data_IF_188765820103
#
_entry.id   IF_188765820103
#
_cell.length_a   1.000
_cell.length_b   1.000
_cell.length_c   1.000
_cell.angle_alpha   90.00
_cell.angle_beta   90.00
_cell.angle_gamma   90.00
#
_symmetry.space_group_name_H-M   'P 1'
#
loop_
_entity.id
_entity.type
_entity.pdbx_description
1 polymer ?
#
# COMPACT_ATOMS: atom_id res chain seq x y z
N UNK A 1 -31.05 -7.41 -5.39
CA UNK A 1 -29.16 -6.96 -5.65
C UNK A 1 -29.06 -5.55 -5.67
N UNK A 2 -28.49 -4.93 -4.51
CA UNK A 2 -27.88 -3.76 -4.32
C UNK A 2 -26.77 -3.07 -5.19
N UNK A 3 -26.27 -2.28 -5.95
CA UNK A 3 -25.25 -2.07 -6.55
C UNK A 3 -23.96 -2.46 -5.89
N UNK A 4 -24.14 -2.43 -4.40
CA UNK A 4 -23.17 -2.96 -3.45
C UNK A 4 -22.98 -4.35 -3.72
N UNK A 5 -23.74 -4.80 -3.35
CA UNK A 5 -24.21 -6.71 -3.38
C UNK A 5 -23.45 -7.30 -4.69
N UNK A 6 -24.02 -6.32 -6.35
CA UNK A 6 -23.22 -6.83 -7.19
C UNK A 6 -21.99 -7.06 -7.08
N UNK A 7 -20.81 -5.52 -7.26
CA UNK A 7 -19.60 -5.72 -6.84
C UNK A 7 -19.02 -6.96 -6.01
N UNK A 8 -19.55 -6.64 -4.74
CA UNK A 8 -18.95 -7.76 -3.83
C UNK A 8 -19.41 -9.21 -4.40
N UNK A 9 -20.01 -10.35 -5.16
CA UNK A 9 -20.32 -10.60 -5.61
C UNK A 9 -19.33 -11.20 -7.29
N UNK A 10 -18.69 -9.85 -7.12
CA UNK A 10 -17.65 -10.11 -8.82
C UNK A 10 -16.23 -10.12 -7.73
N UNK A 11 -15.87 -9.62 -6.53
CA UNK A 11 -15.34 -9.54 -5.89
C UNK A 11 -14.54 -10.49 -5.14
N UNK A 12 -16.06 -11.90 -4.86
CA UNK A 12 -15.99 -12.92 -4.73
C UNK A 12 -15.02 -13.53 -5.79
N UNK A 13 -15.25 -13.67 -7.07
CA UNK A 13 -14.34 -14.15 -7.71
C UNK A 13 -13.18 -13.73 -8.22
N UNK A 14 -13.26 -12.13 -8.28
CA UNK A 14 -11.79 -11.58 -8.82
C UNK A 14 -10.54 -11.95 -7.46
N UNK A 15 -11.14 -11.88 -5.93
CA UNK A 15 -10.25 -11.95 -4.96
C UNK A 15 -10.68 -13.61 -4.84
N UNK A 16 -11.05 -14.51 -5.40
CA UNK A 16 -11.26 -16.08 -4.88
C UNK A 16 -9.86 -16.58 -5.46
N UNK A 17 -9.42 -17.98 -5.05
CA UNK A 17 -8.37 -18.58 -5.50
C UNK A 17 -7.66 -18.20 -6.00
N UNK A 18 -7.93 -18.38 -7.12
CA UNK A 18 -7.35 -18.23 -8.71
C UNK A 18 -6.61 -16.69 -8.29
N UNK A 19 -6.67 -15.57 -8.05
CA UNK A 19 -6.17 -14.34 -8.15
C UNK A 19 -4.76 -14.53 -6.77
N UNK A 20 -5.58 -15.15 -4.97
CA UNK A 20 -4.62 -15.19 -4.52
C UNK A 20 -4.14 -16.65 -4.79
N UNK A 21 -3.74 -17.49 -5.36
CA UNK A 21 -2.79 -18.68 -6.11
C UNK A 21 -1.65 -17.60 -6.79
N UNK A 22 -2.39 -16.72 -7.74
CA UNK A 22 -1.12 -16.03 -8.79
C UNK A 22 -0.23 -15.32 -7.98
N UNK A 23 -1.13 -14.07 -7.14
CA UNK A 23 -0.31 -13.65 -6.16
C UNK A 23 1.08 -14.26 -5.58
N UNK A 24 0.50 -15.01 -4.35
CA UNK A 24 1.40 -15.70 -3.59
C UNK A 24 2.13 -16.85 -4.68
N UNK A 25 1.92 -17.27 -5.57
CA UNK A 25 2.32 -18.12 -6.55
C UNK A 25 3.55 -17.28 -7.19
N UNK A 26 3.45 -16.00 -7.77
CA UNK A 26 4.05 -15.46 -8.31
C UNK A 26 5.27 -14.97 -6.96
N UNK A 27 5.11 -14.55 -5.60
CA UNK A 27 5.96 -14.41 -4.54
C UNK A 27 6.87 -15.29 -4.33
N UNK A 28 6.20 -16.65 -4.18
CA UNK A 28 6.65 -17.67 -4.11
C UNK A 28 7.74 -18.10 -5.13
N UNK A 29 7.21 -17.68 -6.15
CA UNK A 29 8.02 -18.14 -8.09
C UNK A 29 9.48 -17.21 -7.69
N UNK A 30 9.23 -16.13 -7.51
CA UNK A 30 10.46 -15.93 -6.76
C UNK A 30 11.22 -15.50 -6.28
N UNK A 31 10.70 -15.92 -4.74
CA UNK A 31 11.52 -16.45 -3.70
C UNK A 31 12.57 -17.60 -3.97
N UNK A 32 11.72 -18.40 -4.45
CA UNK A 32 12.38 -19.92 -4.79
C UNK A 32 13.76 -19.05 -6.20
N UNK A 33 13.25 -18.46 -6.90
CA UNK A 33 14.16 -18.08 -8.41
C UNK A 33 15.13 -17.36 -7.68
N UNK A 34 15.11 -16.30 -6.81
CA UNK A 34 15.59 -15.44 -6.27
C UNK A 34 17.09 -16.10 -5.32
N UNK A 35 16.26 -17.41 -4.54
CA UNK A 35 16.81 -17.82 -3.72
C UNK A 35 16.81 -17.04 -2.48
N UNK A 36 15.51 -17.18 -2.22
CA UNK A 36 15.24 -16.43 -0.67
C UNK A 36 15.85 -14.86 -0.02
N UNK A 37 15.39 -14.41 -1.24
CA UNK A 37 16.23 -12.95 -1.47
C UNK A 37 15.79 -12.47 -0.07
N UNK A 38 14.24 -12.63 0.63
CA UNK A 38 14.24 -11.86 1.73
C UNK A 38 15.02 -11.80 2.76
N UNK A 39 16.08 -12.91 3.10
CA UNK A 39 16.94 -12.86 3.90
C UNK A 39 18.35 -12.50 3.60
N UNK A 40 18.50 -12.59 2.56
CA UNK A 40 19.90 -11.63 2.17
C UNK A 40 20.06 -10.54 1.57
N UNK A 41 18.86 -10.33 1.18
CA UNK A 41 18.71 -8.69 0.63
C UNK A 41 18.43 -7.58 1.50
N UNK A 42 17.64 -8.28 2.59
CA UNK A 42 17.07 -6.68 3.52
C UNK A 42 18.19 -6.34 3.87
N UNK A 43 19.27 -6.48 4.14
CA UNK A 43 20.47 -5.85 5.17
C UNK A 43 21.15 -5.19 3.99
N UNK A 44 20.91 -5.34 2.35
CA UNK A 44 22.00 -4.62 0.89
C UNK A 44 20.39 -3.36 0.70
N UNK A 45 19.31 -3.69 1.19
CA UNK A 45 17.91 -2.92 1.26
C UNK A 45 18.42 -1.34 1.82
N UNK A 46 18.56 -1.99 3.64
CA UNK A 46 19.12 -1.11 4.38
C UNK A 46 20.31 0.19 3.92
N UNK A 47 21.07 -1.11 3.73
CA UNK A 47 22.80 0.23 3.60
C UNK A 47 22.22 0.63 2.14
N UNK A 48 21.71 0.37 1.02
CA UNK A 48 21.29 1.26 -0.22
C UNK A 48 20.73 2.51 0.74
N UNK A 49 19.51 2.17 1.22
CA UNK A 49 18.43 3.04 1.59
C UNK A 49 19.49 4.77 2.67
N UNK A 50 19.66 3.95 3.08
CA UNK A 50 20.44 4.99 4.57
C UNK A 50 21.96 5.17 4.44
N UNK A 51 22.57 4.31 3.80
CA UNK A 51 23.93 4.45 4.01
C UNK A 51 24.25 6.46 3.22
N UNK A 52 23.66 6.68 1.76
CA UNK A 52 23.75 8.01 1.30
C UNK A 52 23.78 8.83 2.38
N UNK A 53 22.56 8.42 3.13
CA UNK A 53 22.26 10.12 4.28
C UNK A 53 23.48 10.65 4.69
N UNK A 54 24.40 9.20 5.13
CA UNK A 54 25.49 9.55 6.08
C UNK A 54 26.87 10.07 5.03
N UNK A 55 26.36 10.35 3.89
CA UNK A 55 27.60 10.47 2.61
C UNK A 55 27.24 12.13 2.41
N UNK A 56 29.08 12.62 2.32
CA UNK A 56 29.12 14.06 1.96
C UNK A 56 28.74 14.43 0.08
N UNK A 57 28.82 12.89 -0.41
CA UNK A 57 28.56 13.40 -1.98
C UNK A 57 27.25 13.69 -1.98
N UNK A 58 26.83 15.00 -2.92
CA UNK A 58 25.53 15.24 -3.15
C UNK A 58 25.25 14.27 -4.49
N UNK A 59 24.28 13.79 -4.50
CA UNK A 59 23.69 12.57 -5.63
C UNK A 59 23.07 13.72 -6.59
N UNK A 60 22.73 13.86 -7.92
CA UNK A 60 22.20 14.25 -8.92
C UNK A 60 20.93 13.42 -9.16
N UNK A 61 19.63 14.05 -9.25
CA UNK A 61 18.52 13.08 -9.33
C UNK A 61 17.89 12.80 -7.97
N UNK A 62 16.96 11.80 -7.92
CA UNK A 62 16.83 11.26 -6.88
C UNK A 62 17.20 9.83 -6.08
N UNK A 63 17.22 10.59 -4.67
CA UNK A 63 18.15 9.33 -4.00
C UNK A 63 17.19 8.22 -3.86
N UNK A 64 17.73 6.89 -3.76
CA UNK A 64 16.85 5.46 -3.23
C UNK A 64 16.44 5.99 -1.99
N UNK A 65 16.78 6.65 -1.09
CA UNK A 65 15.85 7.30 0.08
C UNK A 65 14.43 8.14 0.04
N UNK A 66 14.71 8.87 -0.87
CA UNK A 66 13.31 9.57 -1.22
C UNK A 66 12.56 8.89 -2.51
N UNK A 67 13.36 7.85 -3.09
CA UNK A 67 12.47 6.96 -3.77
C UNK A 67 11.45 6.26 -3.01
N UNK A 68 12.16 5.55 -1.93
CA UNK A 68 11.63 4.74 -1.07
C UNK A 68 10.66 5.62 -0.16
N UNK A 69 10.89 6.79 0.49
CA UNK A 69 9.73 7.33 1.30
C UNK A 69 8.67 7.64 0.02
N UNK A 70 8.96 8.06 -1.57
CA UNK A 70 7.98 8.40 -2.41
C UNK A 70 7.10 6.91 -2.44
N UNK A 71 7.29 5.33 -2.14
CA UNK A 71 6.93 4.15 -2.25
C UNK A 71 6.22 4.33 -1.40
N UNK A 72 6.65 4.53 0.28
CA UNK A 72 6.27 4.16 1.39
C UNK A 72 5.09 5.35 1.58
N UNK A 73 5.41 6.46 0.89
CA UNK A 73 4.10 7.68 0.70
C UNK A 73 3.01 6.86 0.18
N UNK A 74 3.21 6.27 -0.95
CA UNK A 74 1.99 5.64 -1.25
C UNK A 74 1.64 4.70 -0.38
N UNK A 75 2.30 3.63 0.42
CA UNK A 75 1.95 2.15 0.75
C UNK A 75 0.91 2.26 1.93
N UNK A 76 1.96 3.27 2.57
CA UNK A 76 1.50 3.67 4.60
C UNK A 76 0.53 4.88 3.82
N UNK A 77 -1.11 4.27 4.27
CA UNK A 77 -2.37 5.18 4.69
C UNK A 77 -3.13 4.44 4.53
N UNK A 78 -4.23 4.75 4.75
CA UNK A 78 -5.65 3.96 4.89
C UNK A 78 -5.34 2.35 5.36
N UNK A 79 -4.92 1.68 4.15
CA UNK A 79 -4.49 0.36 4.50
C UNK A 79 -4.18 -0.08 5.78
N UNK A 80 -3.07 0.67 5.97
CA UNK A 80 -2.64 -0.25 7.46
C UNK A 80 -3.17 -0.02 8.73
N UNK A 81 -4.28 1.25 8.70
CA UNK A 81 -4.96 2.00 9.77
C UNK A 81 -6.11 0.86 9.66
N UNK A 82 -7.19 1.15 8.80
CA UNK A 82 -8.71 0.69 8.12
C UNK A 82 -8.40 -0.41 7.57
N UNK A 83 -7.63 -0.58 6.38
CA UNK A 83 -7.38 -1.87 5.79
C UNK A 83 -7.22 -3.60 7.39
N UNK A 84 -6.20 -3.12 7.83
CA UNK A 84 -5.86 -3.80 9.25
C UNK A 84 -7.30 -4.27 9.71
N UNK A 85 -7.53 -3.51 10.87
CA UNK A 85 -9.10 -2.99 11.22
C UNK A 85 -10.20 -4.29 10.45
N UNK A 86 -10.40 -4.10 8.84
CA UNK A 86 -11.53 -4.67 8.49
C UNK A 86 -11.01 -6.09 8.36
N UNK A 87 -9.58 -6.26 8.09
CA UNK A 87 -9.04 -7.74 7.52
C UNK A 87 -9.69 -8.86 9.23
N UNK A 88 -9.12 -7.63 10.75
CA UNK A 88 -9.91 -8.67 11.80
C UNK A 88 -11.25 -8.59 11.91
N UNK A 89 -12.01 -7.69 11.17
CA UNK A 89 -13.38 -7.53 11.35
C UNK A 89 -14.03 -8.24 10.63
N UNK A 90 -13.18 -9.14 9.23
CA UNK A 90 -13.97 -9.80 8.48
C UNK A 90 -13.00 -10.85 8.18
N UNK A 91 -11.90 -11.57 8.89
CA UNK A 91 -11.53 -12.39 8.38
C UNK A 91 -10.92 -13.17 9.98
N UNK A 92 -11.39 -12.30 11.26
CA UNK A 92 -10.77 -12.95 12.51
C UNK A 92 -9.33 -12.60 12.55
N UNK A 93 -8.50 -12.60 13.37
CA UNK A 93 -6.67 -12.39 14.16
C UNK A 93 -6.24 -13.12 12.86
N UNK A 94 -6.66 -14.58 12.47
CA UNK A 94 -6.06 -15.29 11.66
C UNK A 94 -5.98 -14.42 10.37
N UNK A 95 -6.10 -13.51 9.99
CA UNK A 95 -6.08 -12.88 8.66
C UNK A 95 -5.00 -12.09 8.71
N UNK A 96 -4.26 -11.50 9.71
CA UNK A 96 -3.00 -10.74 10.21
C UNK A 96 -1.74 -11.70 10.04
N UNK A 97 -1.94 -12.98 10.06
CA UNK A 97 -1.25 -14.19 9.62
C UNK A 97 -0.82 -14.42 8.15
N UNK A 98 -1.75 -14.22 7.52
CA UNK A 98 -1.95 -14.31 5.80
C UNK A 98 -1.25 -12.96 5.19
N UNK A 99 -1.57 -11.40 6.14
CA UNK A 99 -0.71 -10.71 5.81
C UNK A 99 0.81 -10.61 5.86
N UNK A 100 1.25 -11.28 6.80
CA UNK A 100 2.57 -11.52 7.20
C UNK A 100 3.28 -12.46 5.85
N UNK A 101 2.25 -13.68 5.49
CA UNK A 101 3.28 -14.45 4.61
C UNK A 101 2.91 -13.59 3.27
N UNK A 102 1.85 -13.30 2.71
CA UNK A 102 1.77 -12.31 1.80
C UNK A 102 3.13 -11.21 1.76
N UNK A 103 3.12 -10.24 2.30
CA UNK A 103 4.46 -9.64 3.03
C UNK A 103 5.73 -10.11 2.54
N UNK A 104 6.29 -11.28 3.06
CA UNK A 104 7.18 -12.03 3.15
C UNK A 104 7.55 -12.66 1.72
N UNK A 105 6.70 -12.96 0.70
CA UNK A 105 6.47 -13.30 -0.47
C UNK A 105 6.53 -11.73 -1.59
N UNK A 106 5.64 -10.93 -1.23
CA UNK A 106 5.52 -9.76 -1.40
C UNK A 106 6.99 -9.18 -1.85
N UNK A 107 7.99 -9.29 -1.07
CA UNK A 107 9.19 -9.12 -0.97
C UNK A 107 10.37 -8.90 -2.01
N UNK A 108 9.73 -10.43 -2.61
CA UNK A 108 10.49 -10.74 -3.80
C UNK A 108 9.97 -10.25 -5.54
N UNK A 109 8.15 -10.24 -5.38
CA UNK A 109 7.75 -9.92 -5.67
C UNK A 109 8.25 -8.34 -6.49
N UNK A 110 8.06 -7.31 -5.35
CA UNK A 110 8.66 -5.85 -5.80
C UNK A 110 9.91 -5.18 -5.62
N UNK A 111 10.69 -6.39 -5.27
CA UNK A 111 11.90 -6.32 -5.89
C UNK A 111 11.74 -6.65 -7.77
N UNK A 112 11.31 -7.56 -8.13
CA UNK A 112 11.62 -8.14 -9.55
C UNK A 112 10.87 -6.78 -9.79
N UNK A 113 9.66 -6.15 -9.59
CA UNK A 113 8.97 -4.60 -10.16
C UNK A 113 9.87 -3.61 -10.27
N UNK A 114 10.51 -3.51 -9.54
CA UNK A 114 11.62 -1.99 -9.11
C UNK A 114 12.92 -2.44 -9.98
N UNK A 115 13.16 -4.13 -10.14
CA UNK A 115 14.34 -4.00 -11.34
C UNK A 115 13.56 -4.22 -12.36
N UNK A 116 12.82 -4.62 -12.78
CA UNK A 116 11.60 -4.22 -13.90
C UNK A 116 12.17 -2.68 -14.31
N UNK A 117 11.32 -1.72 -13.26
CA UNK A 117 11.01 -0.70 -13.68
C UNK A 117 12.64 0.09 -13.61
N UNK A 118 13.31 0.07 -13.05
CA UNK A 118 14.64 0.80 -13.62
C UNK A 118 15.37 0.00 -14.55
N UNK A 119 15.20 -0.85 -15.20
CA UNK A 119 15.85 -1.36 -16.53
C UNK A 119 14.75 -0.53 -17.90
N UNK A 120 13.17 -0.47 -17.74
CA UNK A 120 12.89 0.11 -18.58
C UNK A 120 12.06 1.43 -17.91
N UNK A 121 12.69 2.22 -17.65
CA UNK A 121 12.29 3.42 -17.10
C UNK A 121 12.82 4.01 -18.54
N UNK A 122 12.31 5.30 -19.28
CA UNK A 122 12.81 6.28 -20.09
C UNK A 122 12.49 8.07 -19.40
N UNK A 123 13.71 8.37 -20.34
CA UNK A 123 13.77 10.21 -20.28
C UNK A 123 13.25 10.72 -21.14
N UNK A 124 12.21 11.73 -21.06
CA UNK A 124 11.22 12.48 -22.09
C UNK A 124 11.08 13.58 -21.20
N UNK A 125 11.37 14.79 -22.24
CA UNK A 125 11.88 15.94 -21.57
C UNK A 125 12.14 16.48 -20.19
N UNK A 126 13.89 15.52 -20.26
CA UNK A 126 14.64 15.66 -19.11
C UNK A 126 13.95 14.84 -17.29
N UNK A 127 12.51 14.46 -17.88
CA UNK A 127 11.67 13.93 -16.71
C UNK A 127 12.13 12.32 -16.95
N UNK A 128 12.91 11.63 -15.69
CA UNK A 128 12.59 9.88 -15.77
C UNK A 128 11.36 9.46 -15.14
N UNK A 129 10.79 9.06 -16.17
CA UNK A 129 9.39 8.27 -16.26
C UNK A 129 9.52 6.35 -16.67
N UNK A 130 9.03 5.63 -14.93
CA UNK A 130 8.56 4.37 -15.33
C UNK A 130 7.66 3.56 -14.90
N UNK A 131 7.64 2.68 -15.03
CA UNK A 131 6.40 1.66 -14.07
C UNK A 131 6.40 0.70 -15.01
N UNK A 132 5.22 -0.38 -14.82
CA UNK A 132 4.37 -1.49 -15.79
C UNK A 132 4.25 -1.16 -16.90
N UNK A 133 3.93 -0.23 -17.11
CA UNK A 133 3.21 0.28 -18.43
C UNK A 133 4.10 0.67 -19.22
N UNK A 134 5.55 0.90 -18.70
CA UNK A 134 6.72 0.95 -19.79
C UNK A 134 7.34 -0.54 -19.74
N UNK A 135 7.29 -1.36 -18.91
CA UNK A 135 7.66 -2.54 -19.02
C UNK A 135 7.13 -3.57 -19.75
N UNK A 136 5.80 -3.45 -19.74
CA UNK A 136 4.39 -4.20 -20.57
C UNK A 136 5.26 -3.84 -22.30
N UNK A 137 5.32 -2.50 -22.62
CA UNK A 137 5.42 -2.43 -23.95
C UNK A 137 6.97 -2.41 -24.38
N UNK A 138 7.93 -2.06 -23.51
CA UNK A 138 9.08 -2.40 -24.10
C UNK A 138 9.73 -3.53 -23.71
N UNK A 139 9.33 -4.05 -22.63
CA UNK A 139 9.93 -5.36 -22.25
C UNK A 139 9.71 -6.55 -22.93
N UNK A 140 7.81 -6.88 -22.65
CA UNK A 140 7.10 -7.65 -22.93
C UNK A 140 6.77 -7.47 -24.49
N UNK A 141 7.04 -6.51 -24.81
CA UNK A 141 6.45 -6.01 -25.79
C UNK A 141 5.04 -5.92 -26.61
N UNK A 142 3.71 -5.49 -25.45
CA UNK A 142 2.79 -6.24 -25.79
C UNK A 142 1.96 -4.21 -25.17
N UNK A 143 1.75 -3.27 -26.14
CA UNK A 143 1.02 -1.92 -26.07
C UNK A 143 -0.16 -2.23 -25.72
N UNK A 144 -0.86 -3.16 -26.07
CA UNK A 144 -2.23 -3.29 -25.46
C UNK A 144 -2.29 -3.39 -23.75
N UNK A 145 -1.73 -4.57 -23.52
CA UNK A 145 -1.90 -4.77 -21.87
C UNK A 145 -0.81 -3.49 -21.69
N UNK A 146 -0.12 -3.01 -22.16
CA UNK A 146 0.49 -1.63 -21.14
C UNK A 146 -0.64 -0.36 -21.11
N UNK A 147 -1.40 -0.48 -22.42
CA UNK A 147 -2.59 0.52 -22.04
C UNK A 147 -3.63 0.44 -21.00
N UNK A 148 -4.19 -1.07 -21.26
CA UNK A 148 -4.80 -1.86 -20.18
C UNK A 148 -4.72 -1.46 -18.75
N UNK A 149 -3.12 -1.38 -18.33
CA UNK A 149 -2.43 -1.69 -16.94
C UNK A 149 -2.76 -0.42 -17.21
N UNK A 150 -2.31 0.80 -17.46
CA UNK A 150 -2.65 1.99 -17.23
C UNK A 150 -3.78 2.92 -17.14
N UNK A 151 -4.62 2.36 -18.00
CA UNK A 151 -5.94 2.99 -18.00
C UNK A 151 -6.77 2.03 -16.26
N UNK A 152 -6.42 0.70 -15.79
CA UNK A 152 -6.60 0.32 -14.81
C UNK A 152 -6.17 0.54 -13.23
N UNK A 153 -4.86 1.05 -13.66
CA UNK A 153 -4.28 2.10 -12.29
C UNK A 153 -4.71 3.41 -12.45
N UNK A 154 -5.10 4.24 -13.25
CA UNK A 154 -5.64 5.75 -13.18
C UNK A 154 -6.97 5.28 -12.39
N UNK A 155 -7.97 4.45 -12.78
CA UNK A 155 -8.93 3.83 -12.15
C UNK A 155 -9.13 3.88 -11.02
N UNK A 156 -8.51 2.47 -10.48
CA UNK A 156 -7.73 1.76 -9.23
C UNK A 156 -7.35 2.83 -7.92
N UNK A 157 -6.02 3.63 -8.16
CA UNK A 157 -5.71 4.68 -7.30
C UNK A 157 -5.39 5.61 -7.66
N UNK A 158 -5.39 6.14 -8.49
CA UNK A 158 -5.87 7.86 -9.01
C UNK A 158 -7.23 8.50 -8.94
N UNK A 159 -8.03 7.35 -8.93
CA UNK A 159 -9.79 8.07 -8.28
C UNK A 159 -10.12 7.23 -7.12
N UNK A 160 -10.63 5.89 -7.57
CA UNK A 160 -11.21 4.97 -6.00
C UNK A 160 -10.24 4.88 -5.41
N UNK A 161 -8.81 4.79 -5.23
CA UNK A 161 -8.20 5.10 -4.50
C UNK A 161 -8.01 6.09 -3.62
N UNK A 162 -7.95 7.10 -3.89
CA UNK A 162 -7.77 8.67 -3.57
C UNK A 162 -9.31 9.00 -2.67
N UNK A 163 -10.40 8.15 -3.51
CA UNK A 163 -11.67 8.30 -2.66
C UNK A 163 -11.54 7.40 -1.31
N UNK A 164 -10.70 6.24 -1.43
CA UNK A 164 -10.80 5.08 -0.16
C UNK A 164 -10.33 6.43 0.85
N UNK A 165 -9.16 6.55 0.65
CA UNK A 165 -7.87 7.51 1.30
C UNK A 165 -8.72 8.83 1.91
N UNK A 166 -9.51 9.84 1.06
CA UNK A 166 -10.13 10.81 1.25
C UNK A 166 -11.24 10.65 2.46
N UNK A 167 -12.10 8.97 2.09
CA UNK A 167 -13.29 8.55 2.62
C UNK A 167 -12.68 8.51 3.94
N UNK A 168 -11.83 7.62 4.49
CA UNK A 168 -11.28 7.39 5.81
C UNK A 168 -10.58 8.95 6.87
N UNK A 169 -9.83 9.58 6.04
CA UNK A 169 -9.80 11.07 6.46
C UNK A 169 -11.26 11.71 6.98
N UNK A 170 -12.38 11.59 6.17
CA UNK A 170 -13.39 12.44 6.81
C UNK A 170 -14.44 11.54 7.82
N UNK A 171 -14.48 10.36 7.57
CA UNK A 171 -14.75 9.60 8.84
C UNK A 171 -13.91 9.85 10.21
N UNK A 172 -12.67 9.75 10.36
CA UNK A 172 -11.61 9.89 11.45
C UNK A 172 -11.84 11.99 12.17
N UNK A 173 -11.91 12.13 11.19
CA UNK A 173 -12.35 13.63 11.49
C UNK A 173 -13.79 14.32 12.37
N UNK A 174 -14.20 13.46 11.51
CA UNK A 174 -15.97 13.68 11.83
C UNK A 174 -15.93 12.43 12.94
N UNK A 175 -15.51 11.52 13.73
CA UNK A 175 -15.68 11.42 14.76
C UNK A 175 -14.36 11.88 16.05
N UNK A 176 -13.74 12.37 15.31
CA UNK A 176 -13.01 13.45 16.41
C UNK A 176 -13.29 14.73 16.51
N UNK A 177 -14.13 15.31 15.32
CA UNK A 177 -14.03 16.55 16.14
C UNK A 177 -15.77 16.66 15.45
N UNK A 178 -16.42 16.00 15.05
CA UNK A 178 -18.06 16.37 14.41
C UNK A 178 -17.50 17.35 13.38
N UNK A 179 -16.93 17.52 12.73
CA UNK A 179 -16.40 18.24 11.11
C UNK A 179 -17.21 17.19 10.04
N UNK A 180 -18.33 18.32 9.26
CA UNK A 180 -19.10 17.58 8.22
C UNK A 180 -17.57 16.92 6.96
N UNK A 181 -18.04 15.74 6.32
CA UNK A 181 -17.57 15.27 5.45
C UNK A 181 -16.56 16.06 4.10
N UNK A 182 -17.58 16.69 3.77
CA UNK A 182 -17.55 17.65 2.70
C UNK A 182 -16.67 19.05 3.08
N UNK A 183 -16.58 19.35 4.52
CA UNK A 183 -15.82 20.29 4.66
C UNK A 183 -14.11 20.17 5.04
N UNK A 184 -14.16 18.68 5.20
CA UNK A 184 -12.74 17.71 5.42
C UNK A 184 -12.04 17.71 3.97
N UNK A 185 -12.85 17.04 3.30
CA UNK A 185 -13.18 16.80 1.40
C UNK A 185 -12.25 18.21 0.78
N UNK A 186 -12.87 19.17 1.11
CA UNK A 186 -12.51 20.88 0.71
C UNK A 186 -10.99 21.04 0.68
N UNK A 187 -11.25 20.66 2.45
CA UNK A 187 -9.92 21.05 2.71
C UNK A 187 -8.41 20.25 2.65
N UNK A 188 -8.73 18.66 2.22
CA UNK A 188 -8.28 18.00 1.94
C UNK A 188 -7.41 18.17 0.45
N UNK A 189 -8.13 18.17 -0.54
CA UNK A 189 -8.46 19.36 -2.08
C UNK A 189 -7.71 20.01 -1.97
N UNK A 190 -7.62 20.88 -1.30
CA UNK A 190 -6.78 22.40 -1.27
C UNK A 190 -5.31 21.95 -1.01
N UNK A 191 -5.41 20.96 0.42
CA UNK A 191 -3.63 21.06 0.54
C UNK A 191 -2.99 19.79 -0.38
N UNK A 192 -3.92 18.96 -1.22
CA UNK A 192 -3.39 18.24 -2.15
C UNK A 192 -3.00 18.86 -3.74
N UNK A 193 -3.67 20.07 -3.67
CA UNK A 193 -3.34 20.92 -4.78
C UNK A 193 -1.95 21.86 -4.86
N UNK A 194 -1.95 21.93 -3.88
CA UNK A 194 -0.31 23.13 -3.39
C UNK A 194 0.52 22.14 -3.55
N UNK A 195 0.69 20.80 -3.47
CA UNK A 195 2.01 20.02 -3.57
C UNK A 195 1.71 19.38 -4.95
N UNK A 196 0.72 19.09 -5.57
CA UNK A 196 0.41 18.15 -6.99
C UNK A 196 0.65 18.84 -8.02
N UNK A 197 0.13 20.00 -7.91
CA UNK A 197 0.61 20.63 -8.83
C UNK A 197 2.19 21.27 -8.89
N UNK A 198 2.72 21.20 -8.13
CA UNK A 198 4.35 21.25 -7.74
C UNK A 198 5.26 20.12 -8.71
N UNK A 199 4.28 19.20 -9.18
CA UNK A 199 5.35 18.11 -9.67
C UNK A 199 5.90 17.07 -9.01
N UNK A 200 6.67 16.02 -9.35
CA UNK A 200 7.30 14.93 -8.88
C UNK A 200 8.46 15.42 -7.74
N UNK A 201 9.25 16.46 -8.09
CA UNK A 201 9.96 16.60 -7.12
C UNK A 201 9.41 17.17 -5.75
N UNK A 202 8.30 18.12 -6.12
CA UNK A 202 7.97 18.86 -4.41
C UNK A 202 7.02 17.43 -3.60
N UNK A 203 6.58 16.38 -4.31
CA UNK A 203 5.97 15.24 -3.94
C UNK A 203 7.19 14.23 -3.25
N UNK A 204 8.12 14.12 -3.79
CA UNK A 204 9.23 13.44 -3.34
C UNK A 204 10.10 13.93 -2.08
N UNK A 205 10.32 15.31 -2.24
CA UNK A 205 10.44 16.49 -0.64
C UNK A 205 9.86 16.34 0.06
N UNK A 206 8.60 16.06 -0.18
CA UNK A 206 7.49 16.39 0.88
C UNK A 206 7.34 15.09 1.77
N UNK A 207 7.71 14.14 1.14
CA UNK A 207 6.91 12.47 1.17
C UNK A 207 8.82 12.29 1.43
N UNK A 208 9.74 12.59 1.42
CA UNK A 208 10.87 12.36 2.16
C UNK A 208 11.32 12.97 3.57
N UNK A 209 10.70 13.68 4.21
CA UNK A 209 10.62 14.88 5.47
C UNK A 209 9.54 14.00 5.98
N UNK A 210 8.04 14.13 5.62
CA UNK A 210 6.54 13.92 6.16
C UNK A 210 6.62 11.91 6.63
N UNK A 211 7.41 11.52 5.70
CA UNK A 211 6.61 9.81 6.26
C UNK A 211 7.51 9.51 7.00
N UNK A 212 8.62 9.41 7.61
CA UNK A 212 9.58 9.05 8.22
C UNK A 212 8.92 9.52 9.81
N UNK A 213 8.88 11.14 9.54
CA UNK A 213 7.95 11.46 11.20
C UNK A 213 6.58 10.82 11.37
N UNK A 214 5.73 10.77 10.51
CA UNK A 214 4.52 10.42 10.69
C UNK A 214 4.82 8.67 10.91
N UNK A 215 5.78 8.25 10.27
CA UNK A 215 5.85 6.53 10.52
C UNK A 215 6.12 6.08 12.17
N UNK A 216 7.28 7.39 12.75
CA UNK A 216 7.65 7.02 13.71
C UNK A 216 7.04 7.41 14.52
N UNK A 217 6.09 8.48 14.83
CA UNK A 217 4.69 8.74 15.60
C UNK A 217 3.90 8.05 16.07
N UNK A 218 3.47 7.32 14.27
CA UNK A 218 2.44 6.53 14.75
C UNK A 218 2.98 4.72 15.86
N UNK A 219 4.43 4.51 15.53
CA UNK A 219 4.96 3.21 15.90
C UNK A 219 5.06 3.64 17.33
N UNK A 220 5.33 4.74 17.73
CA UNK A 220 5.98 5.35 19.14
C UNK A 220 4.32 5.15 19.86
N UNK A 221 3.50 5.46 19.52
CA UNK A 221 2.18 6.09 20.06
C UNK A 221 1.53 4.27 20.10
N UNK A 222 1.74 3.61 19.58
CA UNK A 222 1.46 1.86 19.38
C UNK A 222 2.37 1.05 20.67
N UNK A 223 3.18 1.45 20.30
CA UNK A 223 4.08 1.16 20.97
C UNK A 223 3.93 1.25 22.71
N UNK A 224 3.45 2.25 22.65
CA UNK A 224 2.80 2.89 24.19
C UNK A 224 1.94 1.65 24.49
N UNK A 225 0.60 1.63 23.89
CA UNK A 225 -0.17 1.18 24.30
C UNK A 225 0.15 -0.13 24.45
N UNK A 226 1.18 -1.02 23.40
CA UNK A 226 1.35 -1.88 23.73
C UNK A 226 2.56 -2.69 24.95
N UNK A 227 2.84 -1.99 25.56
CA UNK A 227 4.09 -1.27 26.68
C UNK A 227 2.87 -1.65 28.07
N UNK A 228 1.54 -0.68 28.22
CA UNK A 228 0.69 -0.30 28.68
C UNK A 228 0.07 -1.79 28.63
N UNK A 229 -0.03 -2.81 27.80
CA UNK A 229 -0.72 -4.35 27.37
C UNK A 229 0.15 -5.04 27.40
N UNK A 230 1.26 -5.26 27.97
CA UNK A 230 2.56 -5.72 27.78
C UNK A 230 2.36 -7.45 27.39
N UNK A 231 1.28 -8.13 29.05
CA UNK A 231 1.18 -9.14 29.36
C UNK A 231 0.17 -9.87 28.20
N UNK A 232 -0.75 -8.52 27.41
CA UNK A 232 -1.83 -9.30 26.28
C UNK A 232 -0.71 -9.33 24.74
N UNK A 233 0.44 -8.92 24.92
CA UNK A 233 1.26 -9.05 23.67
C UNK A 233 1.04 -10.78 23.27
N UNK A 234 1.72 -11.03 23.64
CA UNK A 234 1.88 -12.66 23.78
C UNK A 234 1.07 -13.68 23.33
N UNK A 235 -0.37 -13.53 24.05
CA UNK A 235 -1.22 -13.83 23.45
C UNK A 235 -2.41 -13.52 22.41
N UNK A 236 -2.29 -12.29 22.35
CA UNK A 236 -2.53 -11.74 20.68
C UNK A 236 -1.50 -12.46 19.68
N UNK A 237 -0.66 -12.27 19.91
CA UNK A 237 0.44 -13.20 18.57
C UNK A 237 0.16 -14.62 18.62
N UNK A 238 -0.32 -15.03 19.92
CA UNK A 238 -0.66 -16.53 19.79
C UNK A 238 -1.98 -16.90 19.13
N UNK A 239 -2.94 -15.80 19.50
CA UNK A 239 -4.46 -15.67 18.73
C UNK A 239 -3.89 -15.51 17.44
N UNK A 240 -3.57 -14.65 16.77
CA UNK A 240 -3.05 -14.77 15.71
C UNK A 240 -2.74 -15.75 14.54
N UNK A 241 -1.80 -16.66 15.38
CA UNK A 241 -1.25 -17.93 14.43
C UNK A 241 -2.53 -18.90 14.65
N UNK A 242 -2.92 -19.13 15.71
CA UNK A 242 -4.20 -20.00 16.18
C UNK A 242 -5.62 -19.89 15.38
N UNK A 243 -5.88 -18.69 15.30
CA UNK A 243 -6.83 -18.07 14.39
C UNK A 243 -6.86 -18.59 12.66
N UNK A 244 -5.43 -18.59 12.42
CA UNK A 244 -4.77 -18.55 11.06
C UNK A 244 -5.08 -19.98 10.37
N UNK A 245 -5.28 -20.98 11.96
CA UNK A 245 -5.52 -22.44 10.96
C UNK A 245 -6.39 -23.27 11.36
N UNK A 246 -7.33 -22.63 12.74
CA UNK A 246 -8.21 -23.40 13.48
C UNK A 246 -9.99 -22.11 12.81
N UNK A 247 -10.54 -23.29 12.07
CA UNK A 247 -12.11 -22.40 12.21
C UNK A 247 -12.32 -22.24 13.33
N UNK A 248 -13.06 -21.15 13.88
CA UNK A 248 -13.30 -20.74 15.28
C UNK A 248 -14.95 -21.27 15.25
N UNK A 249 -15.16 -21.86 15.86
CA UNK A 249 -16.62 -22.87 16.23
C UNK A 249 -17.43 -21.09 16.19
N UNK A 250 -18.28 -20.96 15.39
CA UNK A 250 -19.35 -19.92 15.25
C UNK A 250 -19.64 -19.41 16.63
N UNK A 251 -19.34 -19.18 17.55
CA UNK A 251 -19.95 -18.91 19.16
C UNK A 251 -19.97 -16.83 18.79
N UNK A 252 -21.15 -16.70 18.70
CA UNK A 252 -21.09 -15.24 17.72
C UNK A 252 -19.79 -13.88 18.00
N UNK A 253 -19.58 -13.18 17.08
CA UNK A 253 -18.76 -12.05 17.11
C UNK A 253 -17.89 -12.27 15.63
N UNK A 254 -17.02 -11.49 15.80
CA UNK A 254 -15.71 -11.24 14.71
C UNK A 254 -15.15 -12.77 14.88
N UNK A 255 -15.02 -13.71 16.11
CA UNK A 255 -14.59 -14.89 16.11
C UNK A 255 -15.22 -15.65 15.23
N UNK A 256 -15.92 -15.94 13.76
CA UNK A 256 -16.59 -16.47 13.39
C UNK A 256 -16.31 -16.88 11.92
N UNK A 257 -15.17 -16.15 11.80
CA UNK A 257 -14.44 -16.08 10.24
C UNK A 257 -13.87 -17.54 9.67
N UNK A 258 -14.47 -18.19 9.05
CA UNK A 258 -13.48 -19.57 8.35
C UNK A 258 -11.95 -18.96 7.97
N UNK A 259 -11.10 -20.05 8.00
CA UNK A 259 -10.05 -20.21 7.13
C UNK A 259 -10.09 -19.69 6.10
N UNK A 260 -11.04 -19.83 5.07
CA UNK A 260 -11.17 -19.47 4.52
C UNK A 260 -11.40 -17.60 3.95
N UNK A 261 -11.72 -17.01 4.72
CA UNK A 261 -12.03 -15.88 5.19
C UNK A 261 -10.49 -14.76 5.30
N UNK A 262 -10.32 -15.88 6.63
CA UNK A 262 -8.61 -15.02 7.14
C UNK A 262 -8.04 -15.23 6.41
N UNK A 263 -7.68 -16.46 4.73
CA UNK A 263 -7.09 -16.64 3.89
C UNK A 263 -7.14 -14.96 2.80
N UNK A 264 -8.92 -15.05 2.66
CA UNK A 264 -9.26 -14.00 1.57
C UNK A 264 -8.66 -12.73 2.06
N UNK A 265 -9.06 -12.02 3.23
CA UNK A 265 -9.25 -10.61 3.73
C UNK A 265 -7.44 -10.74 3.91
N UNK A 266 -6.88 -11.11 4.54
CA UNK A 266 -5.35 -11.41 4.93
C UNK A 266 -4.73 -10.86 3.73
N UNK A 267 -4.58 -11.89 2.50
CA UNK A 267 -3.64 -11.68 1.41
C UNK A 267 -4.31 -10.36 0.65
N UNK A 268 -5.55 -10.17 0.88
CA UNK A 268 -6.50 -8.64 0.05
C UNK A 268 -5.70 -7.45 0.87
N UNK A 269 -6.00 -7.37 1.87
CA UNK A 269 -5.89 -6.38 2.71
C UNK A 269 -3.94 -6.53 2.75
N UNK A 270 -3.20 -7.34 2.86
CA UNK A 270 -1.81 -7.43 2.85
C UNK A 270 -1.32 -7.10 1.92
N UNK A 271 -1.91 -7.66 0.28
CA UNK A 271 -2.15 -6.66 -0.64
C UNK A 271 -2.01 -5.39 -1.31
N UNK A 272 -3.23 -4.97 -0.61
CA UNK A 272 -3.51 -3.16 -0.76
C UNK A 272 -2.31 -2.49 0.39
N UNK A 273 -1.98 -3.37 1.30
CA UNK A 273 -0.75 -2.50 2.56
C UNK A 273 0.42 -2.22 1.28
N UNK A 274 1.07 -3.53 1.16
CA UNK A 274 2.31 -3.26 0.47
C UNK A 274 2.50 -3.09 -0.72
N UNK A 275 1.21 -3.57 -1.84
CA UNK A 275 0.84 -3.07 -2.87
C UNK A 275 2.25 -4.17 -3.90
N UNK A 276 2.72 -5.04 -3.49
CA UNK A 276 3.61 -5.78 -3.70
C UNK A 276 2.89 -6.19 -4.56
N UNK A 277 3.49 -6.60 -6.08
CA UNK A 277 2.95 -7.17 -6.98
C UNK A 277 1.07 -6.29 -8.06
N UNK A 278 0.99 -5.38 -7.08
CA UNK A 278 -0.12 -4.26 -8.02
C UNK A 278 0.51 -3.63 -8.93
N UNK A 279 1.63 -3.10 -8.83
CA UNK A 279 2.26 -2.32 -9.68
C UNK A 279 2.46 -1.12 -9.86
N UNK A 280 2.11 -0.75 -8.82
CA UNK A 280 2.36 0.52 -7.93
C UNK A 280 3.28 1.55 -7.95
N UNK A 281 3.80 1.20 -6.73
CA UNK A 281 5.24 1.34 -6.59
C UNK A 281 6.54 1.13 -7.62
N UNK A 282 6.40 0.65 -8.34
CA UNK A 282 7.57 0.78 -9.57
C UNK A 282 7.78 1.90 -9.91
N UNK A 283 6.95 2.90 -10.01
CA UNK A 283 6.48 4.26 -10.53
C UNK A 283 7.68 5.33 -9.76
N UNK A 284 8.05 5.26 -8.40
CA UNK A 284 8.82 5.70 -7.30
C UNK A 284 10.08 5.33 -7.67
N UNK A 285 10.12 3.88 -7.74
CA UNK A 285 11.08 3.07 -7.64
C UNK A 285 12.10 3.22 -9.27
N UNK A 286 11.58 3.71 -10.38
CA UNK A 286 12.12 3.83 -11.82
C UNK A 286 12.63 5.37 -11.41
N UNK A 287 12.49 5.96 -10.84
CA UNK A 287 12.94 7.87 -10.51
C UNK A 287 14.31 8.14 -10.05
N UNK A 288 14.59 6.63 -9.27
CA UNK A 288 15.81 6.54 -8.36
C UNK A 288 16.98 6.80 -8.87
N UNK A 289 18.31 6.91 -8.52
CA UNK A 289 19.26 7.71 -9.44
C UNK A 289 20.46 6.35 -8.77
N UNK A 290 19.99 5.12 -9.45
CA UNK A 290 21.10 4.08 -8.81
C UNK A 290 22.50 3.61 -9.81
N UNK A 291 23.32 2.82 -9.39
CA UNK A 291 24.49 2.56 -10.17
C UNK A 291 23.81 1.27 -11.29
N UNK A 292 23.49 0.32 -10.11
CA UNK A 292 22.61 -1.39 -10.99
C UNK A 292 21.11 -1.17 -10.03
N UNK A 293 20.14 -1.97 -11.55
CA UNK A 293 18.94 -2.52 -11.19
C UNK A 293 18.28 -3.03 -10.07
N UNK A 294 19.27 -3.96 -9.66
CA UNK A 294 19.35 -4.66 -8.00
C UNK A 294 19.21 -4.30 -7.08
N UNK A 295 19.92 -2.98 -6.80
CA UNK A 295 20.05 -2.32 -5.82
C UNK A 295 18.69 -1.65 -5.37
N UNK A 296 17.88 -1.01 -6.38
CA UNK A 296 16.64 0.04 -6.30
C UNK A 296 15.50 -1.59 -5.76
N UNK A 297 16.02 -2.34 -6.57
CA UNK A 297 15.19 -3.81 -6.08
C UNK A 297 15.04 -4.12 -4.81
N UNK A 298 16.33 -3.94 -3.99
CA UNK A 298 16.51 -3.87 -2.55
C UNK A 298 15.97 -3.47 -1.51
N UNK A 299 15.90 -2.27 -2.26
CA UNK A 299 15.28 -0.95 -1.17
C UNK A 299 13.74 -1.05 -1.40
N UNK A 300 13.11 -1.58 -2.70
CA UNK A 300 11.76 -1.53 -2.64
C UNK A 300 11.47 -2.29 -1.79
N UNK A 301 11.84 -4.02 -1.01
CA UNK A 301 11.55 -4.48 -0.19
C UNK A 301 11.93 -4.30 1.46
N UNK A 302 12.60 -2.64 1.19
CA UNK A 302 12.22 -2.25 2.89
C UNK A 302 11.00 -1.49 2.72
N UNK A 303 10.44 -1.12 1.75
CA UNK A 303 9.15 -0.47 2.40
C UNK A 303 7.96 -1.42 2.41
N UNK A 304 7.78 -2.91 1.93
CA UNK A 304 7.13 -4.02 2.22
C UNK A 304 7.22 -4.66 3.71
N UNK A 305 8.67 -4.42 4.40
CA UNK A 305 9.02 -4.59 5.64
C UNK A 305 8.60 -4.00 6.58
N UNK A 306 8.19 -2.22 6.35
CA UNK A 306 8.12 -1.17 7.27
C UNK A 306 6.49 -1.15 7.23
N UNK A 307 6.00 -1.48 5.82
CA UNK A 307 4.76 -1.69 6.10
C UNK A 307 3.97 -2.83 6.92
N UNK A 308 3.84 -3.46 6.15
CA UNK A 308 2.96 -5.03 6.71
C UNK A 308 4.14 -5.53 7.46
N UNK A 309 4.94 -5.55 7.45
CA UNK A 309 5.44 -6.75 8.93
C UNK A 309 5.37 -5.11 10.32
N UNK A 310 5.69 -3.80 9.84
CA UNK A 310 6.12 -3.37 11.31
C UNK A 310 4.66 -2.61 11.44
N UNK A 311 4.17 -1.34 10.64
CA UNK A 311 3.22 -0.90 10.71
C UNK A 311 1.54 -1.63 10.94
N UNK A 312 1.74 -2.33 10.07
CA UNK A 312 0.62 -3.21 10.23
C UNK A 312 0.16 -4.19 10.95
N UNK A 313 1.36 -4.16 11.62
CA UNK A 313 1.77 -5.41 12.86
C UNK A 313 1.28 -4.71 14.07
N UNK A 314 2.07 -3.78 14.63
CA UNK A 314 1.63 -2.87 15.74
C UNK A 314 0.49 -2.30 15.58
N UNK A 315 -0.49 -2.16 14.63
CA UNK A 315 -2.17 -1.53 14.15
C UNK A 315 -2.75 -2.89 14.68
N UNK A 316 -2.99 -4.42 14.44
CA UNK A 316 -3.09 -5.33 14.59
C UNK A 316 -2.98 -5.66 16.09
N UNK A 317 -1.74 -5.78 17.07
CA UNK A 317 -1.99 -5.86 17.93
C UNK A 317 -2.47 -4.57 19.37
N UNK A 318 -2.30 -3.35 18.98
CA UNK A 318 -3.00 -2.54 19.78
C UNK A 318 -4.53 -3.01 19.25
N UNK A 319 -5.03 -3.45 18.06
CA UNK A 319 -6.57 -3.66 17.95
C UNK A 319 -7.00 -4.82 19.13
N UNK A 320 -6.05 -6.15 19.21
CA UNK A 320 -6.17 -7.07 20.17
C UNK A 320 -6.20 -6.78 21.13
N UNK A 321 -4.91 -6.40 21.95
CA UNK A 321 -5.11 -6.33 23.09
C UNK A 321 -5.41 -4.99 23.83
N UNK A 322 -6.27 -4.21 23.24
CA UNK A 322 -7.33 -3.53 23.66
C UNK A 322 -8.69 -3.80 23.35
N UNK A 323 -9.41 -5.19 22.79
CA UNK A 323 -10.31 -6.27 23.03
C UNK A 323 -10.90 -4.76 22.02
N UNK A 324 -10.58 -4.81 21.34
CA UNK A 324 -11.00 -3.64 20.15
C UNK A 324 -11.71 -5.04 19.09
N UNK A 325 -11.53 -6.17 18.79
CA UNK A 325 -11.83 -7.21 18.09
C UNK A 325 -13.70 -7.47 18.28
N UNK A 326 -13.62 -7.21 19.89
CA UNK A 326 -14.96 -7.65 20.62
C UNK A 326 -16.15 -6.44 20.07
N UNK A 327 -15.84 -5.52 19.73
CA UNK A 327 -16.53 -4.69 19.12
C UNK A 327 -17.21 -4.92 17.39
N UNK A 328 -18.60 -3.99 16.85
CA UNK A 328 -18.98 -4.10 15.82
C UNK A 328 -18.69 -2.99 15.06
N UNK A 329 -17.51 -2.36 15.31
CA UNK A 329 -17.15 -1.57 14.17
C UNK A 329 -15.91 -2.06 13.61
N UNK A 330 -15.56 -1.49 12.76
CA UNK A 330 -14.85 -1.80 11.28
C UNK A 330 -14.58 -0.52 10.57
N UNK A 331 -13.09 -0.60 9.73
CA UNK A 331 -12.12 0.29 9.16
C UNK A 331 -11.75 1.31 10.36
N UNK A 332 -11.62 2.70 10.31
CA UNK A 332 -10.96 3.40 10.78
C UNK A 332 -11.56 3.57 11.80
N UNK A 333 -13.10 3.59 12.38
CA UNK A 333 -13.47 3.82 13.68
C UNK A 333 -13.21 2.46 14.83
N UNK A 334 -12.80 1.37 14.19
CA UNK A 334 -12.33 0.41 15.14
C UNK A 334 -10.84 0.63 15.72
N UNK A 335 -10.20 1.44 14.62
CA UNK A 335 -8.66 1.68 15.02
C UNK A 335 -8.78 2.86 15.84
N UNK A 336 -9.57 4.36 15.80
CA UNK A 336 -9.47 4.80 16.68
C UNK A 336 -10.70 4.60 17.28
N UNK A 337 -11.46 3.50 18.38
CA UNK A 337 -11.85 2.91 19.61
C UNK A 337 -10.70 1.96 20.22
N UNK A 338 -9.67 1.60 19.44
CA UNK A 338 -8.55 0.64 20.52
C UNK A 338 -7.69 1.90 21.00
N UNK A 339 -7.55 2.63 20.09
CA UNK A 339 -6.57 3.55 20.66
C UNK A 339 -7.13 4.72 21.67
N UNK A 340 -8.41 5.04 21.52
CA UNK A 340 -8.87 5.13 22.64
C UNK A 340 -8.99 4.68 23.88
N UNK A 341 -8.86 3.30 23.51
CA UNK A 341 -9.07 2.49 24.78
C UNK A 341 -7.28 2.14 25.22
N UNK A 342 -6.49 2.37 24.71
CA UNK A 342 -5.16 2.30 25.39
C UNK A 342 -4.37 3.72 25.45
N UNK A 343 -5.02 4.53 25.04
CA UNK A 343 -4.77 6.30 25.26
C UNK A 343 -5.56 7.19 26.37
N UNK A 344 -7.03 6.85 26.68
CA UNK A 344 -7.41 7.28 26.63
C UNK A 344 -7.97 8.43 25.88
N UNK A 345 -8.89 9.57 26.16
CA UNK A 345 -9.71 10.56 24.90
C UNK A 345 -8.53 11.05 23.99
N UNK A 346 -7.09 11.25 24.09
CA UNK A 346 -6.06 11.56 23.14
C UNK A 346 -6.13 10.46 21.86
N UNK A 347 -6.45 9.47 22.34
CA UNK A 347 -6.20 8.62 21.11
C UNK A 347 -7.03 8.67 19.72
N UNK A 348 -9.06 9.06 20.00
CA UNK A 348 -9.00 9.48 19.11
C UNK A 348 -8.67 10.67 18.18
N UNK A 349 -8.08 11.54 18.49
CA UNK A 349 -7.78 12.91 17.91
C UNK A 349 -6.05 12.36 17.39
N UNK A 350 -5.11 11.71 17.92
CA UNK A 350 -3.98 11.01 17.77
C UNK A 350 -4.37 9.98 16.14
N UNK A 351 -4.93 9.56 16.00
CA UNK A 351 -5.56 8.81 15.01
C UNK A 351 -5.90 9.45 13.83
N UNK A 352 -6.87 10.52 14.34
CA UNK A 352 -7.78 11.42 13.26
C UNK A 352 -6.64 12.10 12.48
N UNK A 353 -5.54 12.82 13.36
CA UNK A 353 -4.23 13.25 12.63
C UNK A 353 -2.77 12.12 12.41
N UNK A 354 -2.95 11.10 12.46
CA UNK A 354 -1.85 10.11 11.78
C UNK A 354 -2.36 9.58 10.61
N UNK A 355 -4.16 9.51 10.03
CA UNK A 355 -4.45 8.89 9.64
C UNK A 355 -4.54 10.39 8.18
N UNK A 356 -4.50 11.70 8.59
CA UNK A 356 -4.40 12.68 7.37
C UNK A 356 -2.88 12.84 7.15
N UNK A 357 -1.89 12.45 7.77
CA UNK A 357 -0.66 12.12 7.20
C UNK A 357 -0.37 11.27 6.58
N UNK A 358 -0.99 9.68 6.87
CA UNK A 358 -0.67 8.66 6.39
C UNK A 358 -1.50 8.53 4.88
N UNK A 359 -2.83 9.15 4.85
CA UNK A 359 -3.86 9.34 3.82
C UNK A 359 -3.14 10.11 2.63
N UNK A 360 -2.68 11.53 3.37
CA UNK A 360 -2.38 12.97 2.59
C UNK A 360 -0.96 12.49 1.61
N UNK A 361 -0.44 11.96 2.14
CA UNK A 361 1.15 11.06 1.43
C UNK A 361 0.52 9.84 0.39
N UNK A 362 -0.26 9.14 0.67
CA UNK A 362 -0.98 8.28 -0.20
C UNK A 362 -1.47 8.60 -1.68
N UNK A 363 -2.40 10.05 -1.08
CA UNK A 363 -2.81 10.57 -2.50
C UNK A 363 -1.95 11.36 -2.58
N UNK A 364 -1.06 11.75 -2.12
CA UNK A 364 -0.24 12.32 -3.81
C UNK A 364 0.71 11.22 -4.36
N UNK A 365 1.07 10.14 -3.84
CA UNK A 365 1.66 9.20 -4.07
C UNK A 365 1.03 8.10 -5.60
N UNK A 366 -0.38 7.88 -5.28
CA UNK A 366 -1.46 7.53 -6.33
C UNK A 366 -1.47 8.76 -7.11
N UNK A 367 -1.87 9.73 -7.13
CA UNK A 367 -2.60 11.08 -8.13
C UNK A 367 -1.31 11.08 -9.51
N UNK A 368 0.41 10.65 -8.43
CA UNK A 368 1.37 10.70 -9.13
C UNK A 368 2.13 9.59 -9.85
N UNK A 369 1.17 8.11 -9.87
CA UNK A 369 1.27 7.51 -10.60
C UNK A 369 0.07 6.88 -11.53
N UNK A 370 -1.05 7.67 -11.13
CA UNK A 370 -2.35 7.70 -12.23
C UNK A 370 -1.93 8.97 -13.12
N UNK A 371 -0.99 10.07 -12.99
CA UNK A 371 -0.31 10.95 -13.35
C UNK A 371 0.48 10.25 -14.87
N UNK A 372 1.79 9.42 -14.39
CA UNK A 372 2.47 9.11 -14.69
C UNK A 372 1.65 8.11 -16.27
N UNK A 373 0.48 7.36 -15.83
CA UNK A 373 0.00 6.24 -16.62
C UNK A 373 -1.21 7.43 -17.91
N UNK A 374 -1.50 8.67 -17.26
CA UNK A 374 -2.22 9.09 -18.13
C UNK A 374 -1.29 9.94 -19.20
N UNK A 375 -0.13 10.38 -18.56
CA UNK A 375 1.02 11.15 -19.33
C UNK A 375 1.31 9.92 -20.56
N UNK A 376 1.57 8.54 -20.20
CA UNK A 376 1.92 7.54 -20.66
C UNK A 376 0.58 7.07 -21.94
N UNK A 377 -0.64 7.34 -21.56
CA UNK A 377 -1.63 7.33 -22.81
C UNK A 377 -1.84 8.43 -23.58
N UNK A 378 -2.45 9.85 -22.95
CA UNK A 378 -2.66 11.24 -23.92
C UNK A 378 -1.52 11.90 -23.87
N UNK A 379 -0.52 11.96 -23.31
CA UNK A 379 0.85 12.95 -23.32
C UNK A 379 0.65 13.95 -21.99
N UNK A 380 1.73 14.58 -22.27
CA UNK A 380 2.07 15.67 -20.71
C UNK A 380 1.29 16.69 -20.86
N UNK A 381 -0.08 17.24 -22.12
CA UNK A 381 -1.10 18.20 -22.04
C UNK A 381 -1.99 17.92 -21.47
N UNK A 382 -2.32 16.41 -20.95
CA UNK A 382 -3.56 15.99 -20.35
C UNK A 382 -3.60 15.89 -18.35
N UNK A 383 -1.90 16.01 -18.30
CA UNK A 383 -2.11 16.09 -16.97
C UNK A 383 -2.87 16.88 -16.06
N UNK A 384 -2.88 18.31 -16.48
CA UNK A 384 -3.53 19.54 -15.42
C UNK A 384 -4.94 19.17 -15.55
N UNK A 385 -6.01 18.84 -16.35
CA UNK A 385 -7.02 17.88 -16.39
C UNK A 385 -7.29 16.98 -15.43
N UNK A 386 -6.34 15.53 -15.13
CA UNK A 386 -6.18 14.58 -14.72
C UNK A 386 -5.95 15.18 -13.39
N UNK A 387 -5.15 15.86 -12.84
CA UNK A 387 -4.82 16.13 -11.34
C UNK A 387 -6.16 17.13 -10.67
N UNK A 388 -6.93 17.92 -12.11
CA UNK A 388 -8.21 18.34 -11.36
C UNK A 388 -9.44 17.25 -11.13
N UNK A 389 -9.40 16.45 -11.98
CA UNK A 389 -10.05 15.20 -11.68
C UNK A 389 -9.91 14.53 -10.21
N UNK A 390 -8.66 14.02 -9.97
CA UNK A 390 -8.24 13.67 -8.48
C UNK A 390 -8.85 14.83 -7.58
N UNK A 391 -8.80 15.70 -8.10
CA UNK A 391 -9.00 16.79 -6.55
C UNK A 391 -10.83 16.93 -6.76
N UNK A 392 -11.68 16.19 -7.60
CA UNK A 392 -13.01 16.23 -7.66
C UNK A 392 -13.26 15.06 -6.96
N UNK A 393 -12.35 13.70 -6.89
CA UNK A 393 -12.73 12.47 -6.66
C UNK A 393 -12.29 12.16 -5.03
N UNK A 394 -11.43 13.14 -4.58
CA UNK A 394 -11.07 13.60 -2.66
C UNK A 394 -12.11 14.09 -2.55
N UNK A 395 -13.18 15.33 -2.69
CA UNK A 395 -14.12 15.62 -2.28
C UNK A 395 -15.26 14.38 -2.43
N UNK A 396 -15.59 14.26 -3.53
CA UNK A 396 -16.73 12.94 -3.89
C UNK A 396 -16.40 12.16 -3.00
N UNK A 397 -15.14 11.25 -2.43
CA UNK A 397 -14.67 10.17 -1.89
C UNK A 397 -15.25 10.35 -0.21
N UNK A 398 -15.18 11.57 0.47
CA UNK A 398 -15.70 11.43 1.21
C UNK A 398 -16.93 11.93 2.13
N UNK A 399 -18.19 11.54 1.18
CA UNK A 399 -19.56 11.66 1.04
C UNK A 399 -20.36 10.09 0.74
N UNK A 400 -19.25 9.03 0.41
CA UNK A 400 -19.59 8.06 -0.47
C UNK A 400 -19.55 7.10 1.22
N UNK A 401 -20.28 5.90 1.24
CA UNK A 401 -20.22 4.77 2.15
C UNK A 401 -19.05 3.61 2.24
N UNK A 402 -18.77 3.95 2.98
CA UNK A 402 -17.11 3.02 3.22
C UNK A 402 -17.03 1.67 2.37
N UNK A 403 -17.89 0.72 2.98
CA UNK A 403 -18.49 -0.96 2.12
C UNK A 403 -18.13 -0.28 0.58
N UNK A 404 -18.72 0.62 0.09
CA UNK A 404 -18.92 0.77 -1.15
C UNK A 404 -17.82 1.27 -1.72
N UNK A 405 -16.86 2.16 -1.31
CA UNK A 405 -15.98 2.67 -1.86
C UNK A 405 -14.73 1.81 -1.68
N UNK A 406 -14.66 0.90 -0.45
CA UNK A 406 -13.70 -0.18 -0.47
C UNK A 406 -13.95 -1.42 -1.48
N UNK A 407 -15.47 -1.91 -2.26
CA UNK A 407 -15.58 -2.56 -2.63
C UNK A 407 -15.58 -2.44 -4.07
N UNK A 408 -15.63 -0.68 -4.46
CA UNK A 408 -15.26 -0.56 -5.58
C UNK A 408 -13.48 -0.64 -6.14
N UNK A 409 -12.63 -0.49 -5.07
CA UNK A 409 -11.60 -0.38 -4.66
C UNK A 409 -11.02 -1.55 -4.63
N UNK A 410 -10.94 -2.99 -4.69
CA UNK A 410 -10.79 -4.10 -4.25
C UNK A 410 -11.16 -4.69 -6.19
N UNK A 411 -12.06 -4.42 -6.97
CA UNK A 411 -12.08 -4.56 -8.27
C UNK A 411 -11.34 -3.94 -8.73
N UNK A 412 -10.97 -2.42 -8.90
CA UNK A 412 -10.11 -2.22 -10.06
C UNK A 412 -8.59 -2.46 -10.03
N UNK A 413 -8.63 -2.86 -8.37
CA UNK A 413 -6.92 -3.32 -8.14
C UNK A 413 -6.92 -4.65 -8.80
N UNK A 414 -7.83 -4.99 -8.40
CA UNK A 414 -7.69 -6.95 -8.83
C UNK A 414 -7.75 -7.03 -10.96
N UNK A 415 -7.97 -6.04 -11.15
CA UNK A 415 -7.81 -5.29 -12.73
C UNK A 415 -6.57 -5.07 -13.45
N UNK A 416 -6.08 -4.13 -12.13
CA UNK A 416 -4.53 -3.51 -12.13
C UNK A 416 -3.52 -4.76 -11.75
N UNK A 417 -3.95 -5.22 -11.00
CA UNK A 417 -3.03 -6.80 -10.62
C UNK A 417 -2.19 -7.74 -11.97
N UNK A 418 -3.53 -7.97 -12.54
CA UNK A 418 -3.39 -9.24 -14.02
C UNK A 418 -2.00 -9.31 -14.61
N UNK A 419 -2.75 -7.74 -15.59
CA UNK A 419 -1.30 -7.25 -16.41
C UNK A 419 0.28 -7.61 -15.98
N UNK A 420 0.30 -6.77 -14.48
CA UNK A 420 1.05 -6.58 -13.98
C UNK A 420 1.88 -8.29 -13.93
N UNK A 421 1.06 -8.93 -13.30
CA UNK A 421 1.79 -10.48 -12.72
C UNK A 421 1.99 -11.20 -13.75
N UNK A 422 1.33 -11.08 -15.20
CA UNK A 422 1.65 -11.65 -16.32
C UNK A 422 3.49 -11.12 -16.74
N UNK A 423 3.25 -9.80 -16.82
CA UNK A 423 4.74 -9.34 -17.22
C UNK A 423 5.72 -9.51 -16.02
N UNK A 424 5.73 -9.47 -14.95
CA UNK A 424 6.83 -10.09 -13.93
C UNK A 424 6.92 -11.57 -14.23
N UNK A 425 5.94 -12.55 -14.21
CA UNK A 425 6.48 -13.84 -14.39
C UNK A 425 7.06 -13.79 -15.94
N UNK A 426 6.48 -12.80 -17.24
CA UNK A 426 7.40 -13.38 -18.54
C UNK A 426 8.66 -12.79 -18.26
N UNK A 427 8.97 -11.85 -17.74
CA UNK A 427 10.43 -11.04 -17.92
C UNK A 427 11.34 -11.33 -16.59
N UNK A 428 10.80 -12.31 -16.08
CA UNK A 428 11.36 -13.18 -15.09
C UNK A 428 12.99 -13.56 -15.26
N UNK A 429 13.08 -13.74 -16.62
CA UNK A 429 14.66 -14.46 -17.03
C UNK A 429 15.73 -12.52 -16.62
N UNK A 430 14.96 -11.42 -17.17
CA UNK A 430 15.93 -9.93 -16.83
C UNK A 430 15.91 -9.73 -15.40
N UNK A 431 15.01 -10.38 -14.52
CA UNK A 431 15.04 -9.76 -13.21
C UNK A 431 16.52 -10.55 -12.66
N UNK A 432 16.34 -12.42 -12.49
CA UNK A 432 17.33 -13.24 -12.51
C UNK A 432 18.72 -12.70 -12.97
N UNK A 433 18.89 -12.29 -14.28
CA UNK A 433 19.71 -11.67 -14.85
C UNK A 433 20.57 -10.62 -13.90
N UNK A 434 20.10 -10.05 -13.99
CA UNK A 434 20.07 -8.46 -13.15
C UNK A 434 20.56 -8.91 -11.37
N UNK A 435 20.18 -9.81 -10.91
CA UNK A 435 20.25 -9.98 -9.70
C UNK A 435 21.67 -10.67 -9.45
N UNK A 436 21.55 -11.66 -10.69
CA UNK A 436 23.32 -12.27 -10.79
C UNK A 436 24.36 -11.14 -11.10
N UNK A 437 24.27 -10.06 -11.81
CA UNK A 437 25.34 -9.60 -12.59
C UNK A 437 25.96 -8.51 -11.19
N UNK A 438 25.02 -8.41 -10.16
CA UNK A 438 25.24 -7.30 -9.14
C UNK A 438 25.96 -8.51 -7.91
N UNK A 439 25.30 -9.54 -7.72
CA UNK A 439 26.07 -10.89 -6.76
C UNK A 439 27.51 -10.89 -7.17
N UNK A 440 28.19 -10.89 -8.11
CA UNK A 440 28.92 -11.28 -8.79
C UNK A 440 30.32 -9.63 -8.91
#
# INVERSE_FOLDING_TARGET
>A
MTTVQAIEAINEILWGPIMISLLLGTGLFFTIRLGFIQFTGLKEGFRQTFGPLFSKKKQNGISSYQALSTAIAAQVGTGNLAGVATAIAAGGPGAIFWMWISSFLGMATIFAEAVLAQKFRVKENGVVKGGPAYYIRDGLGSKKLAAFFAIAIICALGFVGNMVQSNSIADAFQTAFQIPPLVIGFGVAILISLILFGGINRIARFAGNVVPIMALLYIIGALIILVLHFDQVLPALSLIVESAFTPESAGGGVLGASIKEAIRYGVARGLFSNEAGMGSTPHAHAVAEVKHPAQQGFVAMVGVLIDTVIICTVTALVILVTDGASSNLTGIELTQASFTSGLGGFGVYFIAFSLLFFSFTTILGWAYFGETNVNYLFGEKSVPYYRAAVLIFIVLGTVLNVPFVWQLADTFNAFMVLPNVIALIALSSIVKKSYKELSH
#
